data_IF_676784042065
#
_entry.id   IF_676784042065
#
_cell.length_a   1.000
_cell.length_b   1.000
_cell.length_c   1.000
_cell.angle_alpha   90.00
_cell.angle_beta   90.00
_cell.angle_gamma   90.00
#
_symmetry.space_group_name_H-M   'P 1'
#
loop_
_entity.id
_entity.type
_entity.pdbx_description
1 polymer ?
#
# COMPACT_ATOMS: atom_id res chain seq x y z
N UNK A 1 0.56 8.45 -5.16
CA UNK A 1 -0.01 7.42 -5.64
C UNK A 1 0.22 5.55 -5.29
N UNK A 2 1.49 5.32 -5.48
CA UNK A 2 1.39 3.50 -4.94
C UNK A 2 1.65 3.15 -3.82
N UNK A 3 2.47 3.97 -2.83
CA UNK A 3 2.17 3.65 -1.82
C UNK A 3 0.74 3.73 -0.99
N UNK A 4 -0.37 4.72 -1.54
CA UNK A 4 -1.66 4.67 -1.75
C UNK A 4 -2.49 2.90 -1.38
N UNK A 5 -1.73 2.24 -3.01
CA UNK A 5 -2.08 0.93 -3.43
C UNK A 5 -1.23 0.10 -2.75
N UNK A 6 -0.14 0.24 -2.38
CA UNK A 6 0.31 -0.87 -1.62
C UNK A 6 -0.41 -0.63 0.34
N UNK A 7 -0.95 -0.16 0.41
CA UNK A 7 -1.60 0.19 1.95
C UNK A 7 -2.85 -0.51 1.51
N UNK A 8 -3.92 -0.20 0.61
CA UNK A 8 -5.25 -0.47 0.38
C UNK A 8 -4.90 -2.06 -0.08
N UNK A 9 -4.12 -2.58 -0.52
CA UNK A 9 -3.71 -3.78 -1.32
C UNK A 9 -3.10 -5.05 0.48
N UNK A 10 -3.59 -4.22 1.42
CA UNK A 10 -2.47 -4.60 2.78
C UNK A 10 -3.44 -4.37 3.95
N UNK A 11 -4.83 -3.71 3.58
CA UNK A 11 -6.03 -3.54 4.64
C UNK A 11 -6.36 -5.13 5.21
N UNK A 12 -5.69 -5.82 4.61
CA UNK A 12 -6.78 -7.24 5.51
C UNK A 12 -5.46 -8.04 6.50
N UNK A 13 -4.71 -7.28 6.56
CA UNK A 13 -3.42 -7.74 7.50
C UNK A 13 -3.90 -6.97 8.75
N UNK A 14 -4.20 -8.24 9.67
CA UNK A 14 -4.69 -7.61 11.57
C UNK A 14 -3.70 -7.65 12.30
N UNK A 15 -2.39 -7.75 11.86
CA UNK A 15 -1.02 -7.75 12.57
C UNK A 15 -0.77 -6.67 13.03
N UNK A 16 -0.94 -6.03 14.06
CA UNK A 16 -0.92 -4.70 14.61
C UNK A 16 0.22 -3.93 14.53
N UNK A 17 1.67 -4.84 14.71
CA UNK A 17 3.17 -4.51 14.64
C UNK A 17 3.23 -3.90 13.21
N UNK A 18 2.92 -4.81 12.04
CA UNK A 18 2.75 -4.72 10.56
C UNK A 18 1.82 -3.68 10.12
N UNK A 19 0.77 -3.49 10.75
CA UNK A 19 0.13 -2.21 10.51
C UNK A 19 0.59 -1.23 11.07
N UNK A 20 1.41 -0.61 11.86
CA UNK A 20 2.07 0.20 12.41
C UNK A 20 3.11 0.86 11.84
N UNK A 21 4.27 -0.28 11.60
CA UNK A 21 5.41 -0.21 10.37
C UNK A 21 4.76 0.20 9.69
N UNK A 22 4.02 -0.12 8.05
CA UNK A 22 3.00 -0.12 7.33
C UNK A 22 2.97 1.68 7.52
N UNK A 23 2.04 2.42 8.19
CA UNK A 23 1.77 3.26 9.00
C UNK A 23 2.47 4.43 8.94
N UNK A 24 3.71 4.22 9.47
CA UNK A 24 5.03 4.84 9.88
C UNK A 24 5.57 4.95 8.57
N UNK A 25 6.32 3.94 7.42
CA UNK A 25 6.55 3.34 6.01
C UNK A 25 5.30 5.08 5.68
N UNK A 26 4.36 4.58 5.38
CA UNK A 26 3.72 5.46 4.73
C UNK A 26 3.69 7.30 4.97
N UNK A 27 3.26 7.44 6.39
CA UNK A 27 3.92 8.74 7.00
C UNK A 27 5.23 9.28 6.51
N UNK A 28 6.01 8.67 6.60
CA UNK A 28 7.55 9.15 5.92
C UNK A 28 7.71 9.14 4.47
N UNK A 29 7.03 8.19 3.84
CA UNK A 29 6.30 8.80 2.08
C UNK A 29 5.94 10.29 1.91
N UNK A 30 5.20 10.51 3.26
CA UNK A 30 4.74 11.81 3.03
C UNK A 30 2.95 11.90 2.90
N UNK A 31 2.58 10.76 2.86
CA UNK A 31 1.06 10.76 3.37
C UNK A 31 0.72 10.80 4.85
N UNK A 32 -0.33 11.94 4.93
CA UNK A 32 -0.99 12.02 6.08
C UNK A 32 -2.11 11.16 6.60
N UNK A 33 -2.16 11.39 7.95
CA UNK A 33 -2.88 10.29 8.47
C UNK A 33 -4.41 9.74 8.41
N UNK A 34 -4.87 11.32 7.50
CA UNK A 34 -6.47 10.76 6.72
C UNK A 34 -5.95 10.02 5.46
N UNK A 35 -5.00 10.59 4.83
CA UNK A 35 -4.81 9.44 3.55
C UNK A 35 -4.61 8.07 3.54
N UNK A 36 -3.96 7.86 4.68
CA UNK A 36 -3.68 6.38 5.22
C UNK A 36 -4.47 5.92 5.38
N UNK A 37 -6.02 6.09 6.32
CA UNK A 37 -6.72 5.86 6.75
C UNK A 37 -8.07 5.44 5.48
N UNK A 38 -8.00 6.49 4.85
CA UNK A 38 -8.66 6.28 3.51
C UNK A 38 -8.31 5.21 2.18
N UNK A 39 -6.35 4.86 2.03
CA UNK A 39 -5.94 3.87 1.70
C UNK A 39 -6.69 1.99 2.41
N UNK A 40 -5.87 2.10 3.67
CA UNK A 40 -6.48 1.10 4.42
C UNK A 40 -7.90 0.86 4.35
N UNK A 41 -8.85 1.99 4.12
CA UNK A 41 -10.09 1.68 3.95
C UNK A 41 -10.55 1.23 2.44
N UNK A 42 -9.48 1.00 1.33
CA UNK A 42 -9.18 0.73 0.10
C UNK A 42 -9.95 1.54 -0.54
N UNK A 43 -9.42 3.02 -0.36
CA UNK A 43 -10.27 4.76 -0.74
C UNK A 43 -8.94 5.70 -0.96
N UNK A 44 -9.23 6.36 -1.55
CA UNK A 44 -7.78 7.46 -1.94
C UNK A 44 -9.18 9.09 -2.30
N UNK A 45 -8.47 9.91 -2.26
CA UNK A 45 -9.33 11.40 -2.00
C UNK A 45 -8.92 12.06 -3.79
N UNK A 46 -7.86 11.52 -4.29
CA UNK A 46 -7.68 11.41 -5.97
C UNK A 46 -8.45 10.08 -6.53
N UNK A 47 -9.23 10.63 -7.72
CA UNK A 47 -9.55 10.13 -8.34
C UNK A 47 -9.50 9.16 -9.06
N UNK A 48 -8.11 9.51 -9.28
CA UNK A 48 -7.10 8.63 -10.19
C UNK A 48 -6.22 7.28 -9.67
N UNK A 49 -5.62 8.32 -8.47
CA UNK A 49 -5.41 7.01 -7.72
C UNK A 49 -6.58 6.19 -6.94
N UNK A 50 -7.63 6.68 -6.71
CA UNK A 50 -8.93 5.69 -6.31
C UNK A 50 -9.42 4.76 -7.36
N UNK A 51 -9.12 4.55 -9.00
CA UNK A 51 -9.33 4.10 -9.94
C UNK A 51 -8.65 2.65 -9.69
N UNK A 52 -7.00 3.28 -9.67
CA UNK A 52 -5.80 1.93 -9.51
C UNK A 52 -6.19 1.70 -7.89
N UNK A 53 -6.34 1.89 -6.86
CA UNK A 53 -6.70 1.31 -5.83
C UNK A 53 -8.02 0.16 -6.43
N UNK A 54 -9.10 0.59 -6.75
CA UNK A 54 -10.20 -0.29 -7.32
C UNK A 54 -9.45 -1.02 -8.23
N UNK A 55 -8.83 -1.05 -8.99
CA UNK A 55 -8.00 -2.34 -9.95
C UNK A 55 -7.30 -3.10 -9.15
N UNK A 56 -6.26 -2.79 -8.71
CA UNK A 56 -5.61 -3.66 -7.62
C UNK A 56 -6.25 -4.35 -6.73
N UNK A 57 -7.56 -3.72 -5.91
CA UNK A 57 -7.53 -4.42 -5.35
C UNK A 57 -8.68 -5.80 -5.85
N UNK A 58 -9.32 -5.59 -7.20
CA UNK A 58 -10.07 -6.23 -8.24
C UNK A 58 -9.30 -7.66 -8.38
N UNK A 59 -8.21 -6.78 -8.99
CA UNK A 59 -7.27 -8.23 -9.21
C UNK A 59 -6.76 -9.22 -7.93
N UNK A 60 -6.43 -8.62 -6.79
CA UNK A 60 -6.01 -9.40 -5.47
C UNK A 60 -7.18 -10.38 -5.23
N UNK A 61 -8.06 -9.87 -5.25
CA UNK A 61 -9.68 -10.71 -4.65
C UNK A 61 -10.27 -11.49 -6.24
N UNK A 62 -9.56 -11.77 -7.20
CA UNK A 62 -9.70 -12.35 -8.48
C UNK A 62 -11.38 -12.25 -8.80
N UNK A 63 -11.55 -11.13 -8.79
CA UNK A 63 -13.05 -10.76 -8.74
C UNK A 63 -13.51 -10.12 -10.19
N UNK A 64 -13.85 -10.82 -11.19
CA UNK A 64 -14.01 -10.80 -12.82
C UNK A 64 -14.99 -9.51 -12.68
N UNK A 65 -16.14 -9.19 -12.53
CA UNK A 65 -17.47 -8.94 -12.53
C UNK A 65 -16.53 -6.90 -11.62
N UNK A 66 -15.93 -6.88 -10.70
CA UNK A 66 -15.06 -5.88 -10.11
C UNK A 66 -14.30 -5.37 -10.89
N UNK A 67 -13.39 -6.21 -11.53
CA UNK A 67 -12.18 -6.36 -12.26
C UNK A 67 -12.31 -5.33 -14.11
N UNK A 68 -13.85 -5.76 -13.85
CA UNK A 68 -14.45 -5.10 -15.89
C UNK A 68 -14.82 -3.77 -15.05
N UNK A 69 -15.25 -3.33 -14.49
CA UNK A 69 -15.67 -2.40 -13.32
C UNK A 69 -14.62 -1.09 -13.01
N UNK A 70 -13.43 -1.81 -12.55
CA UNK A 70 -12.17 -0.93 -12.46
C UNK A 70 -11.54 -0.48 -13.69
N UNK A 71 -11.46 -1.44 -14.52
CA UNK A 71 -10.82 -0.88 -15.71
C UNK A 71 -11.56 -0.14 -16.91
N UNK A 72 -13.16 -0.13 -16.89
CA UNK A 72 -13.83 0.74 -17.51
C UNK A 72 -14.09 2.41 -16.17
N UNK A 73 -13.47 2.43 -15.28
CA UNK A 73 -12.96 3.34 -14.41
C UNK A 73 -11.95 4.01 -14.44
N UNK A 74 -11.20 3.49 -14.97
CA UNK A 74 -9.44 4.03 -15.20
C UNK A 74 -9.70 4.06 -16.65
N UNK A 75 -10.34 3.83 -17.60
CA UNK A 75 -10.62 4.10 -18.84
C UNK A 75 -11.27 5.42 -19.06
N UNK A 76 -12.26 5.66 -18.31
CA UNK A 76 -13.54 7.10 -18.20
C UNK A 76 -12.20 8.02 -17.34
N UNK A 77 -11.42 7.73 -16.49
CA UNK A 77 -10.50 8.62 -16.07
C UNK A 77 -9.30 8.77 -17.06
N UNK A 78 -9.02 8.09 -18.40
CA UNK A 78 -8.05 8.68 -19.29
C UNK A 78 -7.00 7.84 -19.39
N UNK A 79 -7.19 6.58 -18.56
CA UNK A 79 -5.63 5.74 -18.73
C UNK A 79 -6.30 5.11 -19.87
N UNK A 80 -4.99 4.62 -20.47
CA UNK A 80 -5.13 3.86 -21.82
C UNK A 80 -5.57 2.48 -21.41
N UNK A 81 -5.64 1.58 -22.53
CA UNK A 81 -5.41 0.22 -22.03
C UNK A 81 -4.17 -0.55 -21.83
N UNK A 82 -2.96 0.09 -22.29
CA UNK A 82 -1.58 0.03 -22.17
C UNK A 82 -1.14 0.12 -21.15
N UNK A 83 -1.37 1.55 -20.19
CA UNK A 83 -1.64 1.95 -18.90
C UNK A 83 -1.94 0.67 -18.06
N UNK A 84 -3.17 0.47 -18.19
CA UNK A 84 -4.16 -0.41 -17.06
C UNK A 84 -3.29 -1.64 -17.17
N UNK A 85 -3.00 -2.41 -18.50
CA UNK A 85 -2.24 -3.75 -18.43
C UNK A 85 -0.71 -3.55 -17.45
N UNK A 86 -0.01 -2.36 -17.80
CA UNK A 86 1.47 -2.65 -17.36
C UNK A 86 0.77 -1.82 -15.53
N UNK A 87 -0.13 -1.27 -15.01
CA UNK A 87 -0.41 -1.21 -13.81
C UNK A 87 -0.69 -2.53 -13.12
N UNK A 88 -1.37 -3.43 -13.96
CA UNK A 88 -1.92 -4.79 -13.03
C UNK A 88 -0.81 -5.09 -13.48
N UNK A 89 0.16 -5.49 -13.76
CA UNK A 89 1.67 -6.02 -13.99
C UNK A 89 2.07 -5.77 -12.48
N UNK A 90 2.46 -4.59 -12.26
CA UNK A 90 2.99 -3.72 -11.02
C UNK A 90 2.04 -4.24 -9.59
N UNK A 91 0.70 -4.02 -9.99
CA UNK A 91 -0.15 -4.50 -8.34
C UNK A 91 -0.01 -6.01 -8.50
N UNK A 92 0.30 -7.07 -9.20
CA UNK A 92 0.82 -8.17 -9.49
C UNK A 92 1.48 -8.42 -8.66
N UNK A 93 2.62 -7.98 -8.78
CA UNK A 93 3.63 -8.49 -8.12
C UNK A 93 4.08 -7.88 -6.80
N UNK A 94 3.46 -6.52 -6.57
CA UNK A 94 2.81 -6.08 -5.13
C UNK A 94 2.01 -7.26 -4.13
N UNK A 95 1.14 -7.81 -4.85
CA UNK A 95 0.44 -8.87 -4.30
C UNK A 95 1.19 -10.18 -4.01
N UNK A 96 1.70 -10.15 -5.17
CA UNK A 96 2.81 -11.76 -5.00
C UNK A 96 3.69 -11.36 -4.00
N UNK A 97 4.25 -10.23 -4.17
CA UNK A 97 5.58 -10.04 -2.88
C UNK A 97 5.23 -10.68 -1.87
N UNK A 98 5.92 -11.42 -1.04
CA UNK A 98 6.29 -11.53 0.62
C UNK A 98 6.07 -10.11 0.98
N UNK A 99 4.99 -9.65 2.22
CA UNK A 99 4.85 -8.60 2.97
C UNK A 99 6.51 -8.88 3.70
N UNK A 100 7.37 -8.33 3.45
CA UNK A 100 8.76 -7.99 3.38
C UNK A 100 8.55 -7.73 4.95
N UNK A 101 9.14 -8.70 5.82
CA UNK A 101 9.06 -8.45 7.00
C UNK A 101 10.53 -7.56 7.44
N UNK A 102 10.17 -6.68 7.94
CA UNK A 102 11.34 -5.36 7.67
C UNK A 102 12.93 -6.57 8.67
N UNK A 103 13.26 -6.35 8.02
CA UNK A 103 15.53 -6.31 8.27
C UNK A 103 14.82 -5.54 9.22
N UNK A 104 15.49 -6.19 10.56
CA UNK A 104 15.82 -5.35 11.75
C UNK A 104 16.76 -4.29 11.30
N UNK A 105 16.48 -2.98 11.08
CA UNK A 105 17.30 -2.05 10.90
C UNK A 105 17.80 -1.67 12.11
N UNK A 106 19.13 -2.17 11.94
CA UNK A 106 19.25 -1.97 13.58
C UNK A 106 19.59 -1.29 14.59
N UNK A 107 18.71 -1.56 15.73
CA UNK A 107 19.08 -0.72 16.59
C UNK A 107 20.30 -0.40 17.20
N UNK A 108 20.69 0.76 16.71
CA UNK A 108 21.90 1.21 16.81
C UNK A 108 21.47 2.28 17.54
N UNK A 109 20.98 2.02 18.54
CA UNK A 109 20.54 2.55 20.09
C UNK A 109 21.89 2.66 20.84
N UNK A 110 23.01 2.69 20.12
CA UNK A 110 23.88 2.57 21.64
C UNK A 110 23.49 1.89 23.28
N UNK A 111 24.46 1.10 23.31
CA UNK A 111 24.59 0.19 24.35
C UNK A 111 25.84 1.43 25.28
N UNK A 112 25.13 2.24 25.92
CA UNK A 112 25.93 3.44 26.81
C UNK A 112 25.25 2.54 28.17
N UNK A 113 25.78 1.30 28.45
CA UNK A 113 25.65 1.20 30.02
C UNK A 113 26.33 1.78 30.67
N UNK A 114 25.70 2.30 32.04
CA UNK A 114 27.15 1.68 33.28
C UNK A 114 27.90 1.46 33.58
N UNK A 115 28.59 2.86 33.39
CA UNK A 115 30.23 2.32 34.50
C UNK A 115 30.71 3.75 34.88
N UNK A 116 30.88 4.00 36.28
CA UNK A 116 30.45 3.84 37.42
C UNK A 116 29.77 4.65 38.52
N UNK A 117 29.48 3.92 38.90
CA UNK A 117 28.84 4.73 40.70
C UNK A 117 30.09 3.77 41.32
N UNK A 118 30.61 4.23 41.69
CA UNK A 118 31.47 4.21 43.11
C UNK A 118 32.97 4.82 43.56
#
# INVERSE_FOLDING_TARGET
MLQQVELALRSDCRCAITLDEMRSEASAAGLTGVEIEAALAQRSFDVRTSALVSLACAIKSDNAAALKNARQQATALGWSDREIASFARIAKGMIDAPTLRPSAVASNRENRNFAAQQ
#
